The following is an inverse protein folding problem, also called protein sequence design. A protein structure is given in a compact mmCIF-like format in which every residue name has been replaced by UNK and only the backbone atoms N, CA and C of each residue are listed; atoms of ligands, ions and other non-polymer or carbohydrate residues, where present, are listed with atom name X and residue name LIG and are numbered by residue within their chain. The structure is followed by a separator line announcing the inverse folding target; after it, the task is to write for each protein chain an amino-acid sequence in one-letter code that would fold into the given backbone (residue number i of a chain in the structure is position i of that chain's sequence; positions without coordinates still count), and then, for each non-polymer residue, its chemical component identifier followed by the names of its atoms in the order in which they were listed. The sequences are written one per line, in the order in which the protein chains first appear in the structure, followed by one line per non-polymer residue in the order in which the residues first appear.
data_IF_619233704085
#
_entry.id   IF_619233704085
#
_cell.length_a   1.000
_cell.length_b   1.000
_cell.length_c   1.000
_cell.angle_alpha   90.00
_cell.angle_beta   90.00
_cell.angle_gamma   90.00
#
_symmetry.space_group_name_H-M   'P 1'
#
loop_
_entity.id
_entity.type
_entity.pdbx_description
1 polymer ?
#
# COMPACT_ATOMS: atom_id res chain seq x y z
N UNK A 1 46.87 28.65 2.64
CA UNK A 1 46.20 28.69 1.33
C UNK A 1 44.70 28.19 1.64
N UNK A 2 43.94 29.46 2.27
CA UNK A 2 42.28 28.75 3.11
C UNK A 2 41.43 29.27 2.18
N UNK A 3 40.85 28.06 1.54
CA UNK A 3 39.99 27.44 0.50
C UNK A 3 38.33 28.31 0.93
N UNK A 4 38.03 29.27 0.85
CA UNK A 4 36.87 29.85 0.77
C UNK A 4 35.88 29.28 0.21
N UNK A 5 35.12 28.52 0.62
CA UNK A 5 33.74 27.67 0.30
C UNK A 5 32.91 29.05 -0.26
N UNK A 6 32.35 29.29 -1.01
CA UNK A 6 31.00 30.04 -1.31
C UNK A 6 29.65 29.28 -0.83
N UNK A 7 29.19 30.52 -0.01
CA UNK A 7 28.16 30.11 0.61
C UNK A 7 27.23 29.38 -0.48
N UNK A 8 26.91 27.94 -1.26
CA UNK A 8 25.79 27.98 -1.57
C UNK A 8 24.57 28.84 -1.73
N UNK A 9 24.11 29.20 -3.39
CA UNK A 9 22.63 30.42 -3.28
C UNK A 9 21.86 29.67 -2.50
N UNK A 10 21.26 30.85 -1.85
CA UNK A 10 19.78 30.53 -1.43
C UNK A 10 18.97 29.60 -2.35
N UNK A 11 18.27 28.38 -1.47
CA UNK A 11 17.24 27.67 -2.58
C UNK A 11 16.34 28.28 -2.92
N UNK A 12 15.62 28.40 -4.17
CA UNK A 12 14.19 29.32 -4.75
C UNK A 12 13.42 28.43 -3.64
N UNK A 13 12.21 29.58 -3.29
CA UNK A 13 11.32 29.30 -2.14
C UNK A 13 10.37 27.94 -2.64
N UNK A 14 9.72 27.35 -1.85
CA UNK A 14 9.03 25.98 -2.99
C UNK A 14 8.00 26.45 -3.35
N UNK A 15 7.66 26.09 -4.26
CA UNK A 15 6.72 26.03 -5.28
C UNK A 15 5.49 25.88 -4.80
N UNK A 16 4.55 26.11 -4.65
CA UNK A 16 2.86 26.51 -4.36
C UNK A 16 2.37 24.74 -4.97
N UNK A 17 1.65 24.15 -4.67
CA UNK A 17 1.09 22.70 -5.07
C UNK A 17 0.04 23.38 -6.12
N UNK A 18 -0.45 22.87 -7.24
CA UNK A 18 -1.45 22.97 -7.80
C UNK A 18 -2.37 22.01 -8.36
N UNK A 19 -3.62 22.36 -8.54
CA UNK A 19 -4.66 21.52 -8.96
C UNK A 19 -4.00 20.08 -9.96
N UNK A 20 -3.06 20.73 -10.95
CA UNK A 20 -2.72 19.56 -12.04
C UNK A 20 -1.75 18.55 -10.75
N UNK A 21 -0.89 19.16 -10.25
CA UNK A 21 -0.22 18.34 -9.20
C UNK A 21 -0.96 17.49 -8.29
N UNK A 22 -2.49 17.85 -7.73
CA UNK A 22 -2.67 16.61 -6.63
C UNK A 22 -4.09 15.45 -7.68
N UNK A 23 -4.52 15.99 -8.59
CA UNK A 23 -4.57 14.94 -9.87
C UNK A 23 -3.38 14.15 -10.59
N UNK A 24 -1.79 14.38 -10.52
CA UNK A 24 -1.13 13.63 -10.94
C UNK A 24 -0.93 12.92 -9.66
N UNK A 25 -0.55 13.26 -8.71
CA UNK A 25 -0.46 12.25 -7.11
C UNK A 25 -1.79 11.33 -7.09
N UNK A 26 -2.73 11.42 -7.42
CA UNK A 26 -4.29 10.99 -7.27
C UNK A 26 -3.80 9.76 -8.01
N UNK A 27 -3.69 9.97 -9.40
CA UNK A 27 -3.28 8.70 -10.88
C UNK A 27 -2.23 7.99 -9.90
N UNK A 28 -1.12 8.68 -9.47
CA UNK A 28 -0.25 7.76 -9.17
C UNK A 28 -0.40 7.38 -7.89
N UNK A 29 -1.58 7.59 -6.61
CA UNK A 29 -1.93 6.04 -6.05
C UNK A 29 -2.87 5.30 -6.61
N UNK A 30 -3.39 5.73 -7.40
CA UNK A 30 -4.28 4.26 -8.39
C UNK A 30 -3.55 3.47 -8.86
N UNK A 31 -2.53 3.45 -9.86
CA UNK A 31 -1.66 3.13 -10.11
C UNK A 31 -0.88 2.27 -9.19
N UNK A 32 -0.68 2.62 -8.09
CA UNK A 32 0.51 1.76 -7.34
C UNK A 32 -0.15 0.97 -6.46
N UNK A 33 -2.07 1.40 -6.20
CA UNK A 33 -2.89 0.22 -5.98
C UNK A 33 -2.60 -0.94 -7.17
N UNK A 34 -2.98 -0.71 -8.25
CA UNK A 34 -2.63 -1.67 -9.77
C UNK A 34 -2.19 -2.38 -9.46
N UNK A 35 -0.46 -1.83 -9.19
CA UNK A 35 0.94 -2.49 -8.86
C UNK A 35 1.03 -3.55 -8.02
N UNK A 36 -0.08 -3.31 -6.98
CA UNK A 36 0.12 -4.75 -5.35
C UNK A 36 -0.15 -6.02 -6.13
N UNK A 37 -0.66 -6.12 -7.43
CA UNK A 37 -1.07 -7.01 -7.84
C UNK A 37 0.08 -7.70 -8.53
N UNK A 38 0.80 -7.25 -8.64
CA UNK A 38 2.13 -8.08 -9.22
C UNK A 38 2.96 -7.85 -8.10
N UNK A 39 2.75 -7.53 -7.22
CA UNK A 39 3.00 -7.82 -5.47
C UNK A 39 2.35 -9.35 -5.52
N UNK A 40 1.22 -9.82 -5.46
CA UNK A 40 0.80 -10.58 -5.15
C UNK A 40 1.11 -12.17 -6.37
N UNK A 41 1.19 -11.32 -7.23
CA UNK A 41 1.77 -12.53 -8.25
C UNK A 41 2.95 -13.09 -8.19
N UNK A 42 4.21 -12.24 -7.76
CA UNK A 42 5.12 -12.53 -7.21
C UNK A 42 5.57 -12.85 -5.84
N UNK A 43 4.60 -12.99 -4.90
CA UNK A 43 4.26 -14.10 -3.75
C UNK A 43 3.68 -15.37 -4.17
N UNK A 44 2.96 -15.14 -4.92
CA UNK A 44 2.14 -17.06 -5.60
C UNK A 44 3.82 -17.53 -6.18
N UNK A 45 4.15 -17.05 -7.26
CA UNK A 45 5.35 -17.78 -7.83
C UNK A 45 6.42 -18.20 -6.80
N UNK A 46 6.72 -17.24 -6.56
CA UNK A 46 7.82 -17.46 -5.21
C UNK A 46 7.17 -18.59 -4.52
N UNK A 47 6.16 -18.48 -3.99
CA UNK A 47 5.84 -19.78 -2.72
C UNK A 47 5.90 -21.17 -3.44
N UNK A 48 5.78 -21.17 -4.29
CA UNK A 48 5.42 -22.49 -4.77
C UNK A 48 4.11 -22.96 -4.40
N UNK A 49 2.84 -22.63 -4.20
CA UNK A 49 1.79 -23.40 -3.67
C UNK A 49 2.12 -23.14 -2.28
N UNK A 50 2.99 -23.10 -1.24
CA UNK A 50 2.33 -23.44 0.12
C UNK A 50 1.72 -22.68 0.83
N UNK A 51 0.24 -22.98 1.57
CA UNK A 51 -0.46 -22.06 1.80
C UNK A 51 0.10 -21.00 2.74
N UNK A 52 1.04 -20.91 3.70
CA UNK A 52 1.64 -20.52 4.63
C UNK A 52 2.63 -19.28 4.62
N UNK A 53 3.24 -19.07 3.07
CA UNK A 53 3.58 -17.95 2.84
C UNK A 53 2.87 -17.03 1.70
N UNK A 54 1.34 -17.63 1.41
CA UNK A 54 0.71 -17.23 1.07
C UNK A 54 0.01 -16.49 1.92
N UNK A 55 -0.54 -16.63 3.17
CA UNK A 55 -0.97 -15.64 4.26
C UNK A 55 -0.11 -14.60 5.03
N UNK A 56 0.83 -15.20 5.07
CA UNK A 56 2.10 -14.17 5.88
C UNK A 56 3.01 -13.16 5.00
N UNK A 57 3.44 -14.16 3.71
CA UNK A 57 4.30 -13.49 3.11
C UNK A 57 3.75 -12.38 2.04
N UNK A 58 2.15 -12.78 1.77
CA UNK A 58 1.79 -12.16 0.46
C UNK A 58 1.33 -10.67 1.29
N UNK A 59 1.20 -10.34 2.18
CA UNK A 59 0.46 -9.28 3.25
C UNK A 59 1.77 -7.94 2.96
N UNK A 60 2.87 -8.82 3.61
CA UNK A 60 4.23 -8.16 3.91
C UNK A 60 4.73 -7.41 2.00
N UNK A 61 4.21 -8.19 1.26
CA UNK A 61 4.77 -7.75 -0.16
C UNK A 61 3.93 -6.50 -0.74
N UNK A 62 2.83 -7.09 -0.94
CA UNK A 62 1.40 -6.46 -0.98
C UNK A 62 1.26 -4.88 -0.28
N UNK A 63 1.30 -4.90 1.02
CA UNK A 63 1.78 -3.57 1.69
C UNK A 63 3.06 -2.47 1.66
N UNK A 64 3.50 -3.13 0.58
CA UNK A 64 4.90 -2.24 0.41
C UNK A 64 4.89 -1.93 -1.02
N UNK A 65 3.84 -2.80 -2.20
CA UNK A 65 3.97 -2.16 -3.57
C UNK A 65 2.71 -1.36 -3.37
N UNK A 66 1.10 -1.46 -2.84
CA UNK A 66 0.00 -0.70 -3.00
C UNK A 66 0.51 0.64 -2.78
N UNK A 67 1.64 1.31 -1.35
CA UNK A 67 1.53 2.48 -1.40
C UNK A 67 2.67 3.13 -2.60
N UNK A 68 3.81 2.51 -3.44
CA UNK A 68 4.85 3.05 -4.20
C UNK A 68 4.47 4.40 -5.06
N UNK A 69 3.34 4.49 -5.48
CA UNK A 69 2.02 5.52 -6.54
C UNK A 69 2.62 6.82 -5.09
N UNK A 70 1.71 6.93 -4.43
CA UNK A 70 2.04 7.62 -3.05
C UNK A 70 3.89 7.70 -2.72
N UNK A 71 4.54 7.29 -2.69
CA UNK A 71 5.74 7.09 -2.01
C UNK A 71 6.68 7.99 -3.30
N UNK A 72 6.33 7.94 -4.64
CA UNK A 72 6.86 8.35 -6.26
C UNK A 72 6.13 9.96 -5.84
N UNK A 73 5.28 9.84 -5.50
CA UNK A 73 4.62 11.45 -5.47
C UNK A 73 5.07 12.11 -4.59
N UNK A 74 5.61 11.31 -3.36
CA UNK A 74 6.63 12.39 -2.51
C UNK A 74 7.93 12.25 -2.79
N UNK A 75 8.80 11.69 -3.71
CA UNK A 75 9.76 12.11 -4.02
C UNK A 75 9.82 13.75 -5.02
N UNK A 76 8.69 13.22 -6.00
CA UNK A 76 8.72 14.13 -7.12
C UNK A 76 7.40 15.37 -7.14
N UNK A 77 6.52 15.21 -6.16
CA UNK A 77 5.52 16.20 -5.99
C UNK A 77 5.13 16.38 -4.17
N UNK A 78 6.84 17.29 -3.41
CA UNK A 78 7.05 17.46 -2.28
C UNK A 78 6.03 18.14 -1.70
N UNK A 79 5.77 19.18 -2.78
CA UNK A 79 4.86 20.88 -1.95
C UNK A 79 3.50 20.07 -1.76
N UNK A 80 3.01 19.00 -2.36
CA UNK A 80 1.69 18.69 -2.76
C UNK A 80 1.39 17.39 -1.46
N UNK A 81 1.81 16.49 -0.93
CA UNK A 81 2.04 15.82 -0.12
C UNK A 81 2.79 16.15 1.19
N UNK A 82 2.36 17.72 1.91
CA UNK A 82 2.64 18.26 3.29
C UNK A 82 1.43 17.18 4.45
N UNK A 83 0.64 17.08 4.09
CA UNK A 83 -0.17 16.28 4.97
C UNK A 83 0.11 15.12 5.20
N UNK A 84 -0.16 14.46 6.62
CA UNK A 84 -0.18 13.24 6.75
C UNK A 84 -1.67 12.50 6.43
N UNK A 85 -2.57 12.85 6.76
CA UNK A 85 -3.63 12.63 6.41
C UNK A 85 -3.77 12.30 5.09
N UNK A 86 -3.68 13.25 4.15
CA UNK A 86 -4.02 13.48 3.01
C UNK A 86 -2.96 12.42 2.57
N UNK A 87 -1.54 11.53 2.50
CA UNK A 87 -0.96 10.68 1.77
C UNK A 87 -1.64 9.47 2.41
N UNK A 88 -1.75 9.59 3.83
CA UNK A 88 -2.84 8.14 4.24
C UNK A 88 -3.87 7.59 3.55
N UNK A 89 -4.80 9.13 2.95
CA UNK A 89 -6.40 8.99 2.22
C UNK A 89 -5.49 8.70 0.52
N UNK A 90 -4.43 9.05 0.35
CA UNK A 90 -3.77 8.41 -0.99
C UNK A 90 -3.76 7.27 -1.02
N UNK A 91 -3.15 6.59 0.03
CA UNK A 91 -2.70 5.20 0.30
C UNK A 91 -3.81 4.14 0.39
N UNK A 92 -5.10 4.48 1.40
CA UNK A 92 -6.38 4.20 1.04
C UNK A 92 -6.60 3.62 -0.08
N UNK A 93 -7.02 4.68 -0.91
CA UNK A 93 -7.27 5.07 -2.16
C UNK A 93 -6.74 3.77 -3.19
N UNK A 94 -4.81 3.53 -2.75
CA UNK A 94 -4.27 2.66 -3.92
C UNK A 94 -5.01 0.71 -3.28
N UNK A 95 -5.13 0.99 -1.67
CA UNK A 95 -5.91 -0.21 -0.96
C UNK A 95 -6.98 -0.85 -1.56
N UNK A 96 -8.05 0.76 -1.84
CA UNK A 96 -9.37 0.22 -2.58
C UNK A 96 -8.92 -0.26 -4.11
N UNK A 97 -8.45 0.33 -4.81
CA UNK A 97 -7.98 -0.35 -6.36
C UNK A 97 -7.35 -1.71 -6.24
N UNK A 98 -6.29 -1.74 -5.29
CA UNK A 98 -5.72 -3.04 -5.24
C UNK A 98 -7.20 -4.29 -4.89
N UNK A 99 -8.19 -3.71 -3.46
CA UNK A 99 -8.68 -4.53 -3.21
C UNK A 99 -9.59 -4.84 -4.19
N UNK A 100 -10.61 -3.76 -4.91
CA UNK A 100 -11.15 -3.88 -6.20
C UNK A 100 -10.86 -5.29 -7.65
N UNK A 101 -9.88 -4.96 -7.32
CA UNK A 101 -8.85 -6.11 -8.45
C UNK A 101 -8.97 -7.48 -8.04
N UNK A 102 -8.43 -7.35 -7.09
CA UNK A 102 -8.21 -9.04 -6.35
C UNK A 102 -9.56 -9.53 -6.12
N UNK A 103 -10.78 -8.84 -5.45
CA UNK A 103 -11.89 -9.04 -5.84
C UNK A 103 -12.60 -9.71 -7.08
N UNK A 104 -12.46 -9.18 -8.13
CA UNK A 104 -12.61 -8.75 -9.66
C UNK A 104 -11.75 -10.31 -10.42
N UNK A 105 -10.90 -10.68 -9.59
CA UNK A 105 -9.86 -11.85 -9.63
C UNK A 105 -10.45 -13.30 -9.00
N UNK A 106 -10.60 -12.96 -8.06
CA UNK A 106 -11.36 -14.08 -7.43
C UNK A 106 -13.28 -14.30 -7.14
N UNK A 107 -13.66 -13.05 -8.05
CA UNK A 107 -15.05 -13.81 -8.43
C UNK A 107 -15.09 -14.64 -9.75
N UNK A 108 -14.22 -13.97 -10.68
CA UNK A 108 -13.93 -14.69 -12.09
C UNK A 108 -13.11 -15.45 -12.56
N UNK A 109 -12.29 -15.40 -11.66
CA UNK A 109 -10.78 -16.29 -12.10
C UNK A 109 -11.16 -17.84 -11.65
N UNK A 110 -11.11 -17.68 -9.92
CA UNK A 110 -10.96 -18.56 -9.02
C UNK A 110 -12.09 -19.13 -8.44
N UNK A 111 -13.34 -18.90 -8.50
CA UNK A 111 -14.11 -19.53 -8.20
C UNK A 111 -15.12 -19.20 -9.15
N UNK A 112 -15.91 -20.85 -9.68
CA UNK A 112 -16.76 -21.25 -10.78
C UNK A 112 -17.92 -21.27 -10.15
N UNK A 113 -18.74 -20.18 -10.59
CA UNK A 113 -20.61 -20.04 -10.29
C UNK A 113 -20.36 -19.45 -8.98
N UNK A 114 -19.89 -18.29 -8.47
CA UNK A 114 -19.84 -17.57 -7.17
C UNK A 114 -21.28 -17.40 -7.11
N UNK A 115 -21.47 -17.56 -5.73
CA UNK A 115 -22.63 -17.08 -5.07
C UNK A 115 -22.92 -15.87 -4.63
N UNK A 116 -24.24 -15.11 -4.89
CA UNK A 116 -24.56 -13.57 -4.78
C UNK A 116 -23.62 -13.12 -3.46
N UNK A 117 -23.55 -14.04 -2.04
CA UNK A 117 -23.05 -14.03 -1.12
C UNK A 117 -21.53 -13.40 -0.93
N UNK A 118 -21.19 -14.46 -1.76
CA UNK A 118 -19.86 -14.42 -1.99
C UNK A 118 -19.58 -13.31 -2.56
N UNK A 119 -19.66 -12.86 -4.29
CA UNK A 119 -19.65 -11.28 -4.48
C UNK A 119 -19.78 -10.17 -3.83
N UNK A 120 -20.84 -10.05 -2.53
CA UNK A 120 -21.02 -8.94 -1.98
C UNK A 120 -19.87 -8.93 -0.94
N UNK A 121 -19.37 -10.19 -0.45
CA UNK A 121 -18.32 -10.41 0.76
C UNK A 121 -17.06 -9.86 -0.11
N UNK A 122 -16.81 -10.43 -1.17
CA UNK A 122 -15.43 -9.75 -1.61
C UNK A 122 -15.42 -8.66 -2.30
N UNK A 123 -16.80 -7.90 -2.98
CA UNK A 123 -16.46 -6.67 -3.23
C UNK A 123 -16.52 -6.13 -1.93
N UNK A 124 -16.92 -5.96 -0.59
CA UNK A 124 -17.10 -5.09 0.73
C UNK A 124 -15.96 -5.37 1.63
N UNK A 125 -15.77 -6.44 2.41
CA UNK A 125 -14.98 -7.19 3.33
C UNK A 125 -13.23 -6.81 3.14
N UNK A 126 -12.77 -7.62 1.58
CA UNK A 126 -11.37 -7.15 2.01
C UNK A 126 -10.96 -5.81 1.35
N UNK A 127 -12.43 -4.88 0.46
CA UNK A 127 -11.92 -4.06 -0.20
C UNK A 127 -11.45 -2.96 0.93
N UNK A 128 -12.87 -3.17 2.16
CA UNK A 128 -12.29 -2.40 2.97
C UNK A 128 -10.86 -2.44 3.75
N UNK A 129 -11.03 -3.65 4.35
CA UNK A 129 -9.50 -4.17 5.04
C UNK A 129 -8.22 -3.70 4.33
N UNK A 130 -8.37 -3.69 3.02
CA UNK A 130 -7.04 -3.13 2.50
C UNK A 130 -7.04 -1.40 2.44
N UNK A 131 -8.10 -0.97 1.95
CA UNK A 131 -7.82 0.39 2.51
C UNK A 131 -7.75 0.76 4.11
N UNK A 132 -8.23 0.29 4.95
CA UNK A 132 -7.48 0.23 6.24
C UNK A 132 -6.05 0.21 6.63
N UNK A 133 -5.62 -0.88 5.97
CA UNK A 133 -4.23 -1.63 6.45
C UNK A 133 -3.19 -0.46 5.44
N UNK A 134 -3.53 -0.09 4.08
CA UNK A 134 -2.83 1.06 3.20
C UNK A 134 -2.85 2.38 3.91
N UNK A 135 -4.22 2.73 4.53
CA UNK A 135 -4.25 3.89 5.36
C UNK A 135 -3.31 3.77 6.59
N UNK A 136 -3.15 2.99 7.43
CA UNK A 136 -2.36 2.95 8.77
C UNK A 136 -0.94 2.72 7.88
N UNK A 137 -0.65 2.43 7.00
CA UNK A 137 0.50 2.08 6.49
C UNK A 137 1.39 3.58 5.86
N UNK A 138 0.27 4.59 5.24
CA UNK A 138 0.11 5.37 4.83
C UNK A 138 0.30 6.56 5.63
N UNK A 139 -0.05 6.22 7.01
CA UNK A 139 0.04 7.40 8.20
C UNK A 139 1.82 7.03 8.29
N UNK A 140 2.66 6.40 8.06
CA UNK A 140 4.22 5.90 8.13
C UNK A 140 5.07 6.40 7.06
N UNK A 141 4.10 6.63 5.86
CA UNK A 141 5.01 7.51 4.98
C UNK A 141 5.15 8.84 4.99
N UNK A 142 6.29 9.39 5.42
CA UNK A 142 6.36 10.44 5.57
C UNK A 142 7.92 10.75 4.71
N UNK A 143 8.77 12.26 4.58
CA UNK A 143 9.92 12.39 3.96
C UNK A 143 11.17 11.68 5.05
N UNK A 144 10.69 11.49 6.04
CA UNK A 144 11.99 10.83 6.64
C UNK A 144 12.21 9.55 6.13
N UNK A 145 10.90 9.02 5.64
CA UNK A 145 10.87 7.30 4.42
C UNK A 145 11.93 7.56 3.53
N UNK A 146 11.65 9.04 2.90
CA UNK A 146 12.35 9.64 1.99
C UNK A 146 13.94 9.74 1.69
N UNK A 147 14.05 10.62 2.72
CA UNK A 147 15.66 10.58 3.54
C UNK A 147 15.98 9.44 3.28
N UNK A 148 15.82 8.05 4.41
CA UNK A 148 16.46 6.99 4.56
C UNK A 148 16.55 6.05 3.59
N UNK A 149 15.64 5.69 2.14
CA UNK A 149 15.70 5.15 1.30
C UNK A 149 17.19 6.02 0.58
N UNK A 150 17.13 7.01 0.50
CA UNK A 150 18.42 8.14 -0.30
C UNK A 150 19.61 7.66 0.68
N UNK A 151 19.26 7.04 1.93
CA UNK A 151 20.77 7.25 2.60
C UNK A 151 21.39 8.32 3.14
N UNK A 152 20.45 9.30 3.54
CA UNK A 152 20.11 10.72 4.66
C UNK A 152 19.98 10.99 5.68
N UNK A 153 19.43 9.28 6.13
CA UNK A 153 18.73 9.19 7.29
C UNK A 153 18.72 7.54 7.99
N UNK A 154 18.12 7.76 9.00
CA UNK A 154 17.33 6.39 9.49
C UNK A 154 16.11 6.60 9.64
N UNK A 155 15.40 4.74 8.80
CA UNK A 155 13.79 4.70 9.36
C UNK A 155 13.71 5.43 10.49
N UNK A 156 12.21 5.92 10.63
CA UNK A 156 11.51 6.55 11.60
C UNK A 156 11.31 5.45 12.11
N UNK A 157 11.32 5.03 14.01
CA UNK A 157 10.41 4.33 14.51
C UNK A 157 9.25 4.12 14.02
N UNK A 158 8.77 5.42 14.19
CA UNK A 158 6.74 5.35 14.02
C UNK A 158 6.78 4.78 12.59
N UNK A 159 6.79 4.94 11.35
CA UNK A 159 7.22 4.69 10.04
C UNK A 159 7.09 3.45 9.92
N UNK A 160 8.06 2.48 10.49
CA UNK A 160 8.00 1.41 10.76
C UNK A 160 7.24 0.86 11.32
N UNK A 161 6.24 1.35 12.65
CA UNK A 161 5.74 0.65 13.43
C UNK A 161 4.11 0.34 12.71
N UNK A 162 3.94 1.53 11.63
CA UNK A 162 2.36 1.86 10.83
C UNK A 162 2.59 1.16 10.11
N UNK A 163 3.70 0.81 9.14
CA UNK A 163 4.07 -0.35 8.74
C UNK A 163 4.02 -1.71 8.74
N UNK A 164 4.42 -1.74 10.05
CA UNK A 164 3.89 -3.23 10.73
C UNK A 164 2.58 -3.22 10.99
N UNK A 165 2.11 -2.17 11.23
CA UNK A 165 0.77 -2.35 12.01
C UNK A 165 0.12 -2.85 10.65
N UNK A 166 0.03 -2.07 9.59
CA UNK A 166 -1.07 -2.09 8.24
C UNK A 166 -0.82 -3.82 7.79
N UNK A 167 0.66 -4.31 7.61
CA UNK A 167 0.50 -5.56 7.87
C UNK A 167 0.37 -6.37 8.48
N UNK A 168 -0.02 -6.44 9.87
CA UNK A 168 -0.45 -7.23 10.92
C UNK A 168 -2.00 -7.44 10.76
N UNK A 169 -2.38 -6.42 10.65
CA UNK A 169 -3.88 -5.93 10.47
C UNK A 169 -4.20 -6.68 9.22
N UNK A 170 -3.77 -6.90 8.19
CA UNK A 170 -4.04 -7.20 6.73
C UNK A 170 -3.87 -9.65 7.28
N UNK A 171 -3.12 -9.46 7.53
CA UNK A 171 -2.09 -10.53 8.07
C UNK A 171 -3.40 -11.71 8.85
N UNK A 172 -3.73 -10.53 9.79
CA UNK A 172 -4.74 -11.00 10.76
C UNK A 172 -6.10 -11.75 9.81
N UNK A 173 -6.26 -10.63 9.46
CA UNK A 173 -7.42 -10.70 8.61
C UNK A 173 -7.44 -12.16 7.47
N UNK A 174 -6.42 -12.36 6.89
CA UNK A 174 -6.16 -13.37 6.51
C UNK A 174 -6.03 -14.87 6.98
N UNK A 175 -5.13 -14.80 7.54
CA UNK A 175 -4.91 -15.95 9.11
C UNK A 175 -6.02 -16.17 9.42
N UNK A 176 -7.22 -15.35 9.72
CA UNK A 176 -8.75 -15.82 10.30
C UNK A 176 -9.80 -16.33 9.16
N UNK A 177 -9.53 -15.11 8.16
CA UNK A 177 -10.65 -16.10 6.75
C UNK A 177 -10.48 -17.93 6.61
N UNK A 178 -8.86 -18.28 6.46
CA UNK A 178 -8.24 -19.22 6.47
C UNK A 178 -8.67 -20.44 7.65
N UNK A 179 -8.92 -19.82 9.18
CA UNK A 179 -9.03 -20.75 10.14
C UNK A 179 -10.66 -20.87 9.77
N UNK A 180 -11.32 -19.81 9.05
CA UNK A 180 -13.32 -19.91 9.63
C UNK A 180 -13.12 -21.03 8.35
N UNK A 181 -12.49 -21.18 7.02
CA UNK A 181 -12.87 -21.95 5.56
C UNK A 181 -11.96 -23.11 6.70
N UNK A 182 -11.06 -23.48 6.86
CA UNK A 182 -10.47 -24.72 7.20
C UNK A 182 -11.41 -25.62 8.45
N UNK A 183 -11.73 -24.70 9.09
CA UNK A 183 -12.63 -25.60 10.54
C UNK A 183 -14.12 -25.81 10.01
N UNK A 184 -14.49 -25.11 8.75
CA UNK A 184 -15.71 -25.48 8.41
C UNK A 184 -16.81 -24.43 9.06
N UNK A 185 -16.60 -23.52 9.47
CA UNK A 185 -17.53 -22.37 10.17
C UNK A 185 -18.08 -21.24 9.19
N UNK A 186 -17.53 -21.75 7.84
CA UNK A 186 -17.87 -21.04 6.35
C UNK A 186 -17.50 -22.00 5.42
N UNK A 187 -18.68 -22.02 4.78
CA UNK A 187 -18.67 -22.72 3.28
C UNK A 187 -17.36 -21.95 2.46
N UNK A 188 -16.63 -22.95 1.59
CA UNK A 188 -15.44 -22.17 0.71
C UNK A 188 -15.68 -21.31 -0.22
N UNK A 189 -15.44 -19.88 0.60
CA UNK A 189 -15.53 -18.77 0.05
C UNK A 189 -14.52 -18.75 -1.39
#
# INVERSE_FOLDING_TARGET
MILHFDTPPALPPPRRATPLTHVAVILLALAGGALGIGGAVIAEIGSGGFLLIIFIGAPIIEEVFKPIGVYLGQVWFRQTLRSRIYVALLCALGGVVFGLIESWVYVNVYVDNPSDAYVQFRYTVPVALHAAASFVVGLGLTYAVVDWVNGRGKLPKSSRNFYIGGVLLHAVYNTSAVILAVTGVVDDF
#
